data_IF_514534986737
#
_entry.id   IF_514534986737
#
_cell.length_a   1.000
_cell.length_b   1.000
_cell.length_c   1.000
_cell.angle_alpha   90.00
_cell.angle_beta   90.00
_cell.angle_gamma   90.00
#
_symmetry.space_group_name_H-M   'P 1'
#
loop_
_entity.id
_entity.type
_entity.pdbx_description
1 polymer ?
#
# COMPACT_ATOMS: atom_id res chain seq x y z
N UNK A 1 -37.10 13.81 4.52
CA UNK A 1 -36.14 14.43 5.42
C UNK A 1 -36.24 15.49 6.62
N UNK A 2 -35.70 15.33 7.49
CA UNK A 2 -34.52 15.49 7.38
C UNK A 2 -33.21 14.43 8.55
N UNK A 3 -32.21 14.65 8.26
CA UNK A 3 -30.80 13.84 9.06
C UNK A 3 -30.60 14.26 10.70
N UNK A 4 -30.24 13.50 11.51
CA UNK A 4 -29.69 14.81 12.94
C UNK A 4 -29.16 13.51 13.94
N UNK A 5 -28.26 13.06 13.98
CA UNK A 5 -26.79 12.86 14.38
C UNK A 5 -27.12 12.16 16.26
N UNK A 6 -26.22 11.34 16.22
CA UNK A 6 -26.26 10.86 17.82
C UNK A 6 -25.31 10.17 18.04
N UNK A 7 -23.95 10.66 18.29
CA UNK A 7 -22.86 9.52 19.00
C UNK A 7 -23.00 9.21 20.35
N UNK A 8 -22.81 8.08 20.99
CA UNK A 8 -21.63 8.30 22.30
C UNK A 8 -20.40 7.92 22.39
N UNK A 9 -19.76 8.33 22.92
CA UNK A 9 -18.54 8.07 23.75
C UNK A 9 -18.80 6.67 24.53
N UNK A 10 -17.39 6.22 24.44
CA UNK A 10 -17.46 4.81 25.81
C UNK A 10 -16.00 4.27 25.84
N UNK A 11 -15.67 5.23 26.69
CA UNK A 11 -14.14 4.45 26.94
C UNK A 11 -13.86 2.99 27.18
N UNK A 12 -13.33 2.36 26.78
CA UNK A 12 -13.22 0.96 27.16
C UNK A 12 -11.78 0.01 26.88
N UNK A 13 -10.37 0.00 27.97
CA UNK A 13 -9.24 -0.85 28.05
C UNK A 13 -9.34 -2.31 27.67
N UNK A 14 -8.38 -2.74 26.77
CA UNK A 14 -7.99 -4.53 26.97
C UNK A 14 -9.08 -5.45 26.13
N UNK A 15 -7.60 -5.70 24.48
CA UNK A 15 -7.27 -6.99 25.37
C UNK A 15 -6.78 -6.96 23.60
N UNK A 16 -5.13 -7.36 24.03
CA UNK A 16 -4.56 -8.00 22.38
C UNK A 16 -4.74 -8.59 21.63
N UNK A 17 -5.34 -8.02 20.38
CA UNK A 17 -5.52 -8.66 19.20
C UNK A 17 -4.05 -9.16 19.03
N UNK A 18 -3.76 -10.20 18.33
CA UNK A 18 -3.00 -10.40 17.40
C UNK A 18 -3.36 -9.59 16.05
N UNK A 19 -2.31 -8.99 15.68
CA UNK A 19 -2.77 -8.00 14.48
C UNK A 19 -3.24 -8.64 13.21
N UNK A 20 -4.48 -9.12 13.20
CA UNK A 20 -4.38 -10.08 11.81
C UNK A 20 -3.89 -9.01 10.79
N UNK A 21 -2.83 -9.26 9.62
CA UNK A 21 -2.66 -8.36 8.43
C UNK A 21 -3.53 -7.32 7.95
N UNK A 22 -3.53 -6.34 8.17
CA UNK A 22 -4.69 -5.47 7.33
C UNK A 22 -4.12 -4.82 6.08
N UNK A 23 -4.35 -5.43 5.26
CA UNK A 23 -3.63 -5.34 3.62
C UNK A 23 -5.15 -4.20 3.35
N UNK A 24 -3.89 -2.77 2.68
CA UNK A 24 -4.72 -2.16 2.16
C UNK A 24 -4.53 -2.05 0.49
N UNK A 25 -6.26 -2.50 0.23
CA UNK A 25 -5.90 -3.19 -1.32
C UNK A 25 -6.95 -1.58 -2.01
N UNK A 26 -5.97 -1.53 -3.08
CA UNK A 26 -6.27 -0.73 -4.20
C UNK A 26 -6.55 -1.08 -5.49
N UNK A 27 -7.90 -1.08 -6.18
CA UNK A 27 -8.00 -1.83 -7.58
C UNK A 27 -8.19 -0.95 -8.37
N UNK A 28 -7.85 -1.20 -9.47
CA UNK A 28 -8.14 -0.59 -10.71
C UNK A 28 -9.72 -0.38 -10.83
N UNK A 29 -10.08 0.99 -11.57
CA UNK A 29 -11.41 1.09 -11.89
C UNK A 29 -11.78 2.29 -12.16
N UNK A 30 -12.76 2.52 -12.86
CA UNK A 30 -13.38 3.87 -13.44
C UNK A 30 -13.41 5.20 -12.87
N UNK A 31 -13.91 4.69 -11.37
CA UNK A 31 -14.29 6.01 -10.52
C UNK A 31 -13.43 6.09 -9.32
N UNK A 32 -12.25 5.45 -9.40
CA UNK A 32 -11.09 5.39 -8.30
C UNK A 32 -9.69 5.57 -9.41
N UNK A 33 -9.74 5.27 -10.97
CA UNK A 33 -9.09 5.49 -11.67
C UNK A 33 -7.84 4.18 -11.72
N UNK A 34 -7.13 4.04 -12.77
CA UNK A 34 -6.19 2.66 -13.35
C UNK A 34 -5.07 2.57 -12.17
N UNK A 35 -4.63 1.72 -11.93
CA UNK A 35 -2.97 1.89 -11.26
C UNK A 35 -2.24 1.67 -12.06
N UNK A 36 -1.56 2.53 -12.00
CA UNK A 36 -0.06 2.79 -13.52
C UNK A 36 1.28 2.34 -12.44
N UNK A 37 1.85 1.63 -12.97
CA UNK A 37 3.20 1.15 -12.73
C UNK A 37 3.83 1.79 -13.46
N UNK A 38 4.87 2.70 -12.88
CA UNK A 38 5.88 3.49 -14.06
C UNK A 38 7.75 3.34 -13.60
N UNK A 39 8.06 2.82 -14.71
CA UNK A 39 9.25 2.77 -14.34
C UNK A 39 10.43 3.89 -15.55
N UNK A 40 10.66 4.66 -14.42
CA UNK A 40 11.51 5.99 -15.36
C UNK A 40 13.49 5.43 -15.37
N UNK A 41 13.98 6.07 -16.82
CA UNK A 41 14.84 6.13 -16.94
C UNK A 41 16.49 6.27 -15.71
N UNK A 42 15.93 7.05 -14.62
CA UNK A 42 16.66 7.45 -13.50
C UNK A 42 16.70 6.15 -12.92
N UNK A 43 15.70 4.92 -12.79
CA UNK A 43 15.70 4.05 -12.25
C UNK A 43 14.88 4.19 -10.55
N UNK A 44 13.93 4.87 -10.85
CA UNK A 44 12.92 5.36 -9.62
C UNK A 44 11.54 4.19 -10.81
N UNK A 45 10.72 3.85 -9.57
CA UNK A 45 9.89 3.11 -9.53
C UNK A 45 8.57 3.38 -8.81
N UNK A 46 7.59 3.60 -9.33
CA UNK A 46 6.32 4.53 -9.33
C UNK A 46 5.32 3.84 -9.36
N UNK A 47 3.76 3.38 -7.84
CA UNK A 47 2.94 3.00 -8.21
C UNK A 47 1.54 4.02 -7.81
N UNK A 48 1.06 4.68 -9.31
CA UNK A 48 -0.03 6.09 -9.32
C UNK A 48 -1.61 5.14 -9.13
N UNK A 49 -2.25 5.97 -8.68
CA UNK A 49 -3.23 5.57 -9.32
C UNK A 49 -4.52 6.98 -9.54
N UNK A 50 -4.74 7.01 -10.86
CA UNK A 50 -4.70 8.39 -11.18
C UNK A 50 -4.14 9.42 -11.37
N UNK A 51 -4.49 10.20 -10.72
CA UNK A 51 -3.94 11.72 -10.28
C UNK A 51 -2.76 11.45 -8.51
N UNK A 52 -3.17 10.27 -7.99
CA UNK A 52 -2.46 10.27 -6.74
C UNK A 52 -1.27 8.78 -6.76
N UNK A 53 -0.28 9.36 -6.50
CA UNK A 53 0.72 8.62 -6.22
C UNK A 53 0.99 7.92 -5.06
N UNK A 54 0.43 6.60 -4.79
CA UNK A 54 0.72 5.26 -4.11
C UNK A 54 1.77 5.50 -2.89
N UNK A 55 2.77 4.77 -4.00
CA UNK A 55 4.22 4.36 -3.34
C UNK A 55 5.18 5.04 -4.25
N UNK A 56 6.34 5.08 -4.02
CA UNK A 56 7.42 5.65 -5.19
C UNK A 56 8.86 4.93 -4.33
N UNK A 57 9.46 4.78 -5.05
CA UNK A 57 10.91 4.14 -4.30
C UNK A 57 12.73 4.15 -5.39
N UNK A 58 13.23 4.56 -5.25
CA UNK A 58 14.08 3.89 -6.52
C UNK A 58 14.57 2.92 -6.04
N UNK A 59 15.31 2.04 -7.40
CA UNK A 59 15.60 0.84 -7.24
C UNK A 59 17.23 1.02 -7.30
N UNK A 60 18.23 2.08 -7.71
CA UNK A 60 19.18 2.51 -7.52
C UNK A 60 19.74 2.23 -6.01
N UNK A 61 20.53 1.44 -5.49
CA UNK A 61 20.78 1.12 -4.44
C UNK A 61 19.90 0.15 -3.54
N UNK A 62 19.14 -0.39 -4.16
CA UNK A 62 17.65 -0.71 -3.50
C UNK A 62 17.83 -2.71 -2.89
N UNK A 63 19.24 -2.99 -3.73
CA UNK A 63 19.37 -4.49 -3.40
C UNK A 63 19.76 -5.08 -1.68
N UNK A 64 19.75 -4.04 -1.14
CA UNK A 64 19.88 -4.57 0.59
C UNK A 64 18.46 -4.40 1.48
N UNK A 65 17.65 -3.71 0.85
CA UNK A 65 16.58 -3.25 1.54
C UNK A 65 14.88 -2.71 0.51
N UNK A 66 15.19 -4.23 -0.46
CA UNK A 66 14.09 -3.70 -1.68
C UNK A 66 14.39 -5.98 -1.64
N UNK A 67 13.82 -6.02 -1.52
CA UNK A 67 13.31 -7.63 -2.27
C UNK A 67 11.83 -7.56 -3.38
N UNK A 68 12.34 -8.25 -4.41
CA UNK A 68 11.14 -8.41 -5.17
C UNK A 68 10.78 -10.16 -5.15
N UNK A 69 9.43 -10.35 -5.43
CA UNK A 69 9.54 -11.61 -5.69
C UNK A 69 7.90 -11.84 -6.88
N UNK A 70 8.44 -12.59 -8.14
CA UNK A 70 7.38 -12.42 -8.96
C UNK A 70 6.81 -14.33 -8.74
N UNK A 71 5.65 -13.78 -9.10
CA UNK A 71 4.27 -15.32 -8.68
C UNK A 71 3.40 -14.48 -9.91
N UNK A 72 3.16 -15.42 -10.65
CA UNK A 72 2.14 -15.70 -11.94
C UNK A 72 2.60 -13.95 -12.64
N UNK A 73 1.58 -12.98 -12.51
CA UNK A 73 1.24 -12.07 -13.08
C UNK A 73 1.18 -11.11 -11.86
N UNK A 74 1.80 -11.75 -10.66
CA UNK A 74 1.81 -10.52 -9.37
C UNK A 74 3.05 -10.18 -8.97
N UNK A 75 3.21 -8.94 -8.20
CA UNK A 75 4.81 -9.05 -8.46
C UNK A 75 4.81 -8.55 -6.92
N UNK A 76 5.47 -8.85 -5.66
CA UNK A 76 5.70 -8.53 -4.81
C UNK A 76 6.84 -8.22 -4.08
N UNK A 77 6.64 -6.59 -3.81
CA UNK A 77 7.60 -5.54 -3.39
C UNK A 77 7.85 -6.15 -1.52
N UNK A 78 9.07 -6.41 -0.74
CA UNK A 78 9.13 -6.28 0.38
C UNK A 78 10.48 -5.39 0.78
N UNK A 79 9.42 -4.32 1.11
CA UNK A 79 10.84 -2.90 2.14
C UNK A 79 11.48 -3.32 3.16
N UNK A 80 12.20 -3.34 3.58
CA UNK A 80 12.94 -3.69 4.73
C UNK A 80 13.32 -1.77 5.21
N UNK A 81 12.26 -1.26 6.34
CA UNK A 81 13.07 0.22 6.42
C UNK A 81 12.86 0.20 7.94
N UNK A 82 13.96 0.49 8.86
CA UNK A 82 14.36 0.55 9.94
C UNK A 82 13.05 -0.31 10.79
N UNK A 83 13.42 -1.51 10.45
CA UNK A 83 12.62 -2.43 11.19
C UNK A 83 11.07 -2.74 10.94
N UNK A 84 10.67 -1.93 10.31
CA UNK A 84 9.43 -1.99 9.70
C UNK A 84 9.59 -2.91 8.40
N UNK A 85 8.87 -4.35 7.86
CA UNK A 85 8.51 -4.81 6.61
C UNK A 85 7.14 -4.10 6.28
N UNK A 86 7.30 -3.50 5.04
CA UNK A 86 6.12 -3.49 4.73
C UNK A 86 5.91 -4.19 3.27
N UNK A 87 5.01 -5.19 2.79
CA UNK A 87 4.76 -5.89 1.49
C UNK A 87 3.60 -5.28 0.43
N UNK A 88 3.88 -4.99 -0.85
CA UNK A 88 3.03 -4.16 -1.37
C UNK A 88 2.67 -6.00 -2.60
N UNK A 89 1.97 -6.12 -3.02
CA UNK A 89 1.52 -6.70 -3.89
C UNK A 89 0.64 -6.22 -5.37
N UNK A 90 1.32 -5.99 -6.23
CA UNK A 90 0.35 -5.55 -7.77
C UNK A 90 0.08 -6.20 -8.47
N UNK A 91 -0.94 -6.42 -9.15
CA UNK A 91 -1.49 -7.22 -10.19
C UNK A 91 -2.20 -5.88 -11.41
#
# INVERSE_FOLDING_TARGET
>A
MPLGTGEPSGAGLEAGAASSPTWKVFDSNEESGYLILTIVISGHFFISQGQTLLEGFSLIGSKNWLKIVRRMDCLLFGTTIKARCCVANCF
#
